data_IF_857208800932
#
_entry.id   IF_857208800932
#
_cell.length_a   1.000
_cell.length_b   1.000
_cell.length_c   1.000
_cell.angle_alpha   90.00
_cell.angle_beta   90.00
_cell.angle_gamma   90.00
#
_symmetry.space_group_name_H-M   'P 1'
#
loop_
_entity.id
_entity.type
_entity.pdbx_description
1 polymer ?
#
# COMPACT_ATOMS: atom_id res chain seq x y z
N UNK A 1 -11.79 36.55 6.47
CA UNK A 1 -11.28 36.08 4.96
C UNK A 1 -11.55 36.88 3.80
N UNK A 2 -12.14 37.74 3.72
CA UNK A 2 -12.37 38.56 2.37
C UNK A 2 -11.22 38.98 2.05
N UNK A 3 -9.80 39.12 2.43
CA UNK A 3 -8.98 39.19 1.95
C UNK A 3 -8.05 38.07 0.71
N UNK A 4 -8.21 36.68 0.69
CA UNK A 4 -7.82 35.42 0.39
C UNK A 4 -8.15 35.94 -1.33
N UNK A 5 -7.10 35.30 -2.36
CA UNK A 5 -7.42 35.07 -3.31
C UNK A 5 -8.12 34.26 -3.88
N UNK A 6 -9.21 34.70 -4.92
CA UNK A 6 -9.94 32.83 -5.25
C UNK A 6 -9.20 31.64 -5.73
N UNK A 7 -8.17 31.83 -6.20
CA UNK A 7 -7.35 30.32 -6.46
C UNK A 7 -6.85 29.86 -5.38
N UNK A 8 -6.74 30.64 -3.90
CA UNK A 8 -6.24 30.38 -2.62
C UNK A 8 -7.52 29.44 -2.10
N UNK A 9 -8.90 29.79 -2.15
CA UNK A 9 -10.36 29.43 -1.93
C UNK A 9 -10.88 28.48 -2.46
N UNK A 10 -10.40 28.11 -4.14
CA UNK A 10 -10.22 27.20 -4.48
C UNK A 10 -9.59 25.66 -4.09
N UNK A 11 -8.24 26.18 -4.18
CA UNK A 11 -7.22 25.11 -3.53
C UNK A 11 -7.84 24.87 -1.84
N UNK A 12 -8.41 25.80 -1.10
CA UNK A 12 -8.62 25.23 -0.14
C UNK A 12 -10.10 23.85 -0.02
N UNK A 13 -11.03 24.90 -1.38
CA UNK A 13 -12.07 23.48 -1.94
C UNK A 13 -11.71 22.13 -1.88
N UNK A 14 -10.61 22.26 -2.61
CA UNK A 14 -10.00 21.34 -3.39
C UNK A 14 -9.85 19.78 -2.06
N UNK A 15 -9.49 20.45 -1.17
CA UNK A 15 -9.11 19.44 -0.19
C UNK A 15 -10.17 18.76 0.76
N UNK A 16 -11.44 19.93 0.32
CA UNK A 16 -12.62 18.68 1.36
C UNK A 16 -13.80 18.37 0.31
N UNK A 17 -14.11 17.33 1.12
CA UNK A 17 -15.24 16.37 0.62
C UNK A 17 -16.20 17.70 -0.05
N UNK A 18 -17.03 16.84 -1.25
CA UNK A 18 -18.10 17.83 -2.03
C UNK A 18 -19.19 18.46 -1.44
N UNK A 19 -19.58 17.82 -0.23
CA UNK A 19 -20.73 18.11 0.92
C UNK A 19 -20.12 19.45 1.18
N UNK A 20 -19.11 19.19 1.82
CA UNK A 20 -18.24 20.10 2.72
C UNK A 20 -18.25 21.75 2.06
N UNK A 21 -17.55 21.40 0.44
CA UNK A 21 -17.33 22.11 -0.23
C UNK A 21 -18.58 23.30 -0.36
N UNK A 22 -19.93 22.27 -0.75
CA UNK A 22 -20.78 22.68 -1.27
C UNK A 22 -21.64 23.51 -0.20
N UNK A 23 -21.38 23.08 0.95
CA UNK A 23 -22.28 23.92 2.65
C UNK A 23 -21.24 25.43 2.40
N UNK A 24 -20.25 25.72 2.10
CA UNK A 24 -19.57 26.93 2.12
C UNK A 24 -20.56 27.60 1.61
N UNK A 25 -20.67 27.22 0.26
CA UNK A 25 -21.79 28.28 -0.43
C UNK A 25 -22.87 28.95 -0.03
N UNK A 26 -22.80 28.66 1.64
CA UNK A 26 -24.21 28.98 2.46
C UNK A 26 -23.08 30.44 3.16
N UNK A 27 -21.79 30.83 2.70
CA UNK A 27 -20.69 31.87 3.53
C UNK A 27 -21.27 32.85 3.03
N UNK A 28 -21.00 32.75 1.44
CA UNK A 28 -21.59 34.26 0.73
C UNK A 28 -22.04 33.72 -0.71
N UNK A 29 -22.27 34.70 -1.64
CA UNK A 29 -22.24 34.69 -3.04
C UNK A 29 -21.05 34.10 -3.30
N UNK A 30 -19.97 34.66 -3.08
CA UNK A 30 -18.48 34.19 -3.04
C UNK A 30 -18.13 32.89 -3.48
N UNK A 31 -18.20 32.72 -2.27
CA UNK A 31 -18.22 31.03 -1.99
C UNK A 31 -19.31 30.12 -3.02
N UNK A 32 -20.02 30.53 -3.27
CA UNK A 32 -21.00 29.75 -4.11
C UNK A 32 -20.44 29.62 -5.85
N UNK A 33 -20.00 30.77 -6.13
CA UNK A 33 -18.95 30.79 -6.89
C UNK A 33 -17.47 30.11 -7.06
N UNK A 34 -17.12 29.90 -6.67
CA UNK A 34 -16.30 29.44 -6.11
C UNK A 34 -15.97 27.74 -6.20
N UNK A 35 -17.14 27.44 -5.74
CA UNK A 35 -17.44 25.79 -5.68
C UNK A 35 -17.93 25.66 -6.87
N UNK A 36 -17.96 26.46 -8.37
CA UNK A 36 -18.02 26.01 -9.43
C UNK A 36 -16.87 25.52 -10.47
N UNK A 37 -15.90 26.44 -9.36
CA UNK A 37 -14.62 26.40 -10.18
C UNK A 37 -13.68 25.01 -9.32
N UNK A 38 -14.31 24.43 -8.29
CA UNK A 38 -13.78 23.13 -8.21
C UNK A 38 -13.58 22.19 -9.24
N UNK A 39 -12.70 20.94 -9.11
CA UNK A 39 -12.50 20.17 -10.39
C UNK A 39 -12.58 19.10 -9.49
N UNK A 40 -12.20 18.77 -8.56
CA UNK A 40 -12.69 17.72 -7.26
C UNK A 40 -13.70 17.52 -7.18
N UNK A 41 -14.57 16.10 -7.13
CA UNK A 41 -15.98 15.88 -6.41
C UNK A 41 -15.81 14.63 -5.90
N UNK A 42 -15.80 14.71 -4.55
CA UNK A 42 -15.74 13.60 -3.84
C UNK A 42 -16.90 13.16 -3.27
N UNK A 43 -18.04 12.68 -3.37
CA UNK A 43 -18.75 11.48 -3.13
C UNK A 43 -18.84 10.52 -2.45
N UNK A 44 -19.10 10.68 -0.87
CA UNK A 44 -18.95 9.63 0.23
C UNK A 44 -20.76 9.43 0.87
N UNK A 45 -21.15 8.38 1.09
CA UNK A 45 -22.29 7.93 1.11
C UNK A 45 -22.47 6.70 2.19
N UNK A 46 -21.88 7.11 3.74
CA UNK A 46 -21.50 6.44 4.49
C UNK A 46 -22.59 5.67 5.14
N UNK A 47 -24.30 5.93 4.76
CA UNK A 47 -24.93 5.43 5.52
C UNK A 47 -25.95 4.30 4.88
N UNK A 48 -25.42 3.16 5.80
CA UNK A 48 -26.47 2.10 5.49
C UNK A 48 -28.11 1.72 5.70
N UNK A 49 -28.88 1.09 4.78
CA UNK A 49 -30.32 0.89 5.53
C UNK A 49 -30.96 2.19 5.38
N UNK A 50 -30.78 3.01 4.40
CA UNK A 50 -31.50 4.12 4.11
C UNK A 50 -33.16 4.31 3.68
N UNK A 51 -33.77 5.07 4.68
CA UNK A 51 -35.36 5.59 4.02
C UNK A 51 -35.03 6.35 2.71
N UNK A 52 -36.01 6.12 1.77
CA UNK A 52 -36.16 6.60 0.47
C UNK A 52 -35.66 8.04 -0.10
N UNK A 53 -36.59 8.72 1.42
CA UNK A 53 -35.93 10.26 1.02
C UNK A 53 -34.48 10.88 0.12
N UNK A 54 -33.79 9.76 1.71
CA UNK A 54 -32.52 9.97 2.28
C UNK A 54 -31.97 9.63 0.69
N UNK A 55 -31.64 8.54 0.29
CA UNK A 55 -31.48 8.17 -1.11
C UNK A 55 -31.56 8.81 -1.85
N UNK A 56 -33.00 9.33 -2.32
CA UNK A 56 -32.83 10.37 -3.48
C UNK A 56 -32.36 11.57 -3.11
N UNK A 57 -32.36 12.04 -1.97
CA UNK A 57 -31.47 13.48 -1.94
C UNK A 57 -30.21 13.37 -2.01
N UNK A 58 -29.97 11.64 -2.00
CA UNK A 58 -27.99 11.66 -2.38
C UNK A 58 -28.02 12.15 -3.95
N UNK A 59 -29.20 11.31 -4.71
CA UNK A 59 -29.06 11.49 -5.88
C UNK A 59 -28.93 12.54 -7.09
N UNK A 60 -30.12 13.14 -6.13
CA UNK A 60 -30.52 15.00 -6.64
C UNK A 60 -29.26 15.28 -6.31
N UNK A 61 -28.18 15.82 -4.91
CA UNK A 61 -27.51 16.43 -5.28
C UNK A 61 -26.09 16.06 -5.15
N UNK A 62 -25.91 14.94 -6.25
CA UNK A 62 -25.02 14.71 -6.95
C UNK A 62 -25.22 14.97 -8.36
N UNK A 63 -26.50 14.61 -8.86
CA UNK A 63 -27.18 15.11 -10.36
C UNK A 63 -26.76 16.39 -10.57
N UNK A 64 -27.37 17.57 -9.50
CA UNK A 64 -26.79 19.05 -9.82
C UNK A 64 -25.37 18.90 -9.38
N UNK A 65 -24.90 18.53 -8.50
CA UNK A 65 -23.28 18.86 -8.07
C UNK A 65 -22.76 18.84 -9.88
N UNK A 66 -23.13 17.46 -10.24
CA UNK A 66 -22.27 17.37 -11.97
C UNK A 66 -23.01 18.59 -13.21
N UNK A 67 -24.34 19.11 -12.60
CA UNK A 67 -25.08 19.77 -13.46
C UNK A 67 -24.18 21.31 -13.31
N UNK A 68 -23.32 21.71 -12.18
CA UNK A 68 -23.00 22.44 -11.69
C UNK A 68 -21.82 23.19 -12.85
N UNK A 69 -21.34 21.94 -12.87
CA UNK A 69 -19.79 22.03 -13.46
C UNK A 69 -19.90 22.84 -15.11
N UNK A 70 -21.11 22.92 -15.29
CA UNK A 70 -21.21 23.35 -16.61
C UNK A 70 -20.42 23.37 -17.92
N UNK A 71 -19.98 22.14 -18.53
CA UNK A 71 -19.18 21.72 -19.26
C UNK A 71 -16.96 21.80 -18.78
N UNK A 72 -17.03 22.02 -17.49
CA UNK A 72 -15.71 22.54 -17.41
C UNK A 72 -15.02 21.03 -16.85
N UNK A 73 -13.69 20.65 -17.32
CA UNK A 73 -12.11 19.82 -16.94
C UNK A 73 -13.08 19.76 -15.51
N UNK A 74 -13.37 18.07 -15.38
CA UNK A 74 -13.31 17.46 -14.10
C UNK A 74 -11.66 16.96 -13.91
N UNK A 75 -11.33 17.24 -12.68
CA UNK A 75 -10.13 16.81 -12.73
C UNK A 75 -10.12 14.96 -12.06
N UNK A 76 -10.50 15.47 -10.36
CA UNK A 76 -10.91 14.13 -9.62
C UNK A 76 -12.71 13.76 -9.81
N UNK A 77 -12.64 12.40 -9.93
CA UNK A 77 -14.86 12.48 -9.47
C UNK A 77 -14.14 10.39 -8.45
N UNK A 78 -14.63 11.00 -7.21
CA UNK A 78 -14.83 10.09 -6.29
C UNK A 78 -16.33 9.95 -5.50
N UNK A 79 -16.54 8.47 -5.88
CA UNK A 79 -17.65 8.19 -5.76
C UNK A 79 -17.67 6.79 -4.89
N UNK A 80 -18.10 7.04 -3.85
CA UNK A 80 -18.59 5.95 -2.82
C UNK A 80 -19.89 6.17 -1.83
N UNK A 81 -20.33 4.62 -2.30
CA UNK A 81 -21.78 3.88 -3.01
C UNK A 81 -21.67 2.70 -1.31
N UNK A 82 -21.63 2.68 -0.73
CA UNK A 82 -22.59 1.51 0.46
C UNK A 82 -23.59 0.48 -0.09
N UNK A 83 -24.32 0.66 -0.46
CA UNK A 83 -25.63 0.22 -0.32
C UNK A 83 -26.29 0.32 -2.32
N UNK A 84 -25.87 0.02 -3.12
CA UNK A 84 -26.84 0.64 -4.47
C UNK A 84 -27.63 -0.71 -4.65
N UNK A 85 -28.79 0.00 -5.02
CA UNK A 85 -30.23 -1.21 -5.11
C UNK A 85 -29.75 -0.75 -7.13
N UNK A 86 -30.79 -1.89 -7.67
CA UNK A 86 -30.68 -2.15 -8.26
C UNK A 86 -31.49 -1.07 -9.60
N UNK A 87 -32.58 0.12 -8.22
CA UNK A 87 -33.25 1.08 -9.31
C UNK A 87 -32.32 2.21 -9.58
N UNK A 88 -30.80 1.87 -8.91
CA UNK A 88 -29.63 2.98 -8.82
C UNK A 88 -29.11 3.14 -9.65
N UNK A 89 -28.85 2.03 -10.28
CA UNK A 89 -27.32 1.69 -11.35
C UNK A 89 -27.38 2.72 -12.38
N UNK A 90 -28.33 2.80 -13.12
CA UNK A 90 -28.92 3.96 -14.07
C UNK A 90 -28.31 5.28 -13.66
N UNK A 91 -28.41 5.61 -12.17
CA UNK A 91 -28.12 6.76 -11.91
C UNK A 91 -26.43 6.73 -11.65
N UNK A 92 -25.62 5.98 -11.10
CA UNK A 92 -24.42 5.58 -11.01
C UNK A 92 -23.58 5.59 -12.23
N UNK A 93 -24.40 4.87 -13.29
CA UNK A 93 -23.92 4.63 -14.44
C UNK A 93 -23.89 5.67 -15.12
N UNK A 94 -25.04 6.74 -15.63
CA UNK A 94 -24.78 8.33 -15.88
C UNK A 94 -23.87 9.48 -15.42
N UNK A 95 -23.62 8.72 -13.52
CA UNK A 95 -22.81 10.00 -13.24
C UNK A 95 -21.28 10.06 -13.71
N UNK A 96 -20.76 8.23 -13.71
CA UNK A 96 -19.56 7.99 -14.33
C UNK A 96 -19.43 8.81 -15.57
N UNK A 97 -20.13 8.31 -16.38
CA UNK A 97 -20.93 8.79 -18.00
C UNK A 97 -19.93 10.34 -18.16
N UNK A 98 -20.88 10.79 -17.22
CA UNK A 98 -20.57 12.12 -17.36
C UNK A 98 -19.56 12.87 -16.30
N UNK A 99 -18.79 12.68 -15.78
CA UNK A 99 -17.36 12.21 -15.58
C UNK A 99 -16.56 12.57 -16.54
N UNK A 100 -16.79 11.42 -17.23
CA UNK A 100 -15.91 10.79 -18.60
C UNK A 100 -15.56 11.87 -19.33
N UNK A 101 -17.61 12.17 -19.99
CA UNK A 101 -17.96 13.59 -20.78
C UNK A 101 -17.01 14.02 -20.34
N UNK A 102 -16.39 15.17 -19.28
CA UNK A 102 -16.34 16.17 -19.10
C UNK A 102 -14.45 16.08 -18.92
N UNK A 103 -13.82 14.65 -19.29
CA UNK A 103 -12.27 14.40 -19.39
C UNK A 103 -12.16 14.23 -17.92
N UNK A 104 -12.13 13.72 -17.04
CA UNK A 104 -12.08 13.25 -15.94
C UNK A 104 -10.47 12.31 -15.73
N UNK A 105 -9.48 13.15 -14.91
CA UNK A 105 -8.20 12.39 -15.22
C UNK A 105 -8.18 11.20 -14.23
N UNK A 106 -8.65 11.52 -12.70
CA UNK A 106 -8.86 11.01 -11.82
C UNK A 106 -9.94 10.12 -11.16
N UNK A 107 -10.37 9.11 -11.27
CA UNK A 107 -11.55 8.31 -11.05
C UNK A 107 -11.19 7.18 -9.98
N UNK A 108 -12.36 7.63 -8.83
CA UNK A 108 -12.42 6.56 -7.76
C UNK A 108 -13.61 6.29 -7.58
N UNK A 109 -14.27 4.38 -7.57
CA UNK A 109 -14.98 3.76 -7.58
C UNK A 109 -14.65 2.93 -6.77
N UNK A 110 -16.08 3.07 -5.32
CA UNK A 110 -15.98 2.07 -4.69
C UNK A 110 -17.43 1.50 -3.97
N UNK A 111 -18.02 0.97 -4.95
CA UNK A 111 -19.74 0.60 -5.26
C UNK A 111 -20.15 -0.53 -5.08
N UNK A 112 -20.81 -0.61 -3.52
CA UNK A 112 -21.17 -1.77 -2.95
C UNK A 112 -22.59 -2.05 -3.10
N UNK A 113 -22.93 -3.35 -4.55
CA UNK A 113 -23.89 -3.51 -4.37
C UNK A 113 -24.78 -4.30 -3.84
N UNK A 114 -25.73 -3.99 -3.19
CA UNK A 114 -26.85 -4.89 -2.49
C UNK A 114 -28.17 -5.82 -2.93
N UNK A 115 -27.53 -6.37 -4.03
CA UNK A 115 -28.46 -7.50 -5.21
C UNK A 115 -28.13 -8.58 -4.83
N UNK A 116 -29.16 -9.41 -5.09
CA UNK A 116 -29.17 -10.85 -5.00
C UNK A 116 -28.01 -11.50 -6.03
N UNK A 117 -28.19 -10.69 -7.27
CA UNK A 117 -27.38 -11.10 -8.67
C UNK A 117 -26.75 -9.69 -8.54
N UNK A 118 -25.87 -9.42 -7.56
CA UNK A 118 -24.54 -8.42 -7.26
C UNK A 118 -23.23 -8.88 -8.69
N UNK A 119 -23.42 -9.69 -9.59
CA UNK A 119 -22.66 -9.98 -10.85
C UNK A 119 -23.09 -9.40 -11.97
N UNK A 120 -24.21 -8.68 -11.76
CA UNK A 120 -24.48 -8.01 -13.29
C UNK A 120 -24.59 -6.39 -12.86
N UNK A 121 -23.71 -6.02 -12.08
CA UNK A 121 -23.76 -4.69 -12.14
C UNK A 121 -22.33 -4.37 -12.66
N UNK A 122 -21.99 -4.24 -13.50
CA UNK A 122 -21.06 -3.54 -14.75
C UNK A 122 -20.76 -2.18 -14.64
N UNK A 123 -19.51 -2.12 -14.79
CA UNK A 123 -18.96 -0.83 -15.01
C UNK A 123 -19.04 -0.29 -16.32
N UNK A 124 -19.67 1.11 -16.15
CA UNK A 124 -19.61 1.34 -17.91
C UNK A 124 -18.39 1.15 -18.79
N UNK A 125 -18.55 0.57 -20.20
CA UNK A 125 -17.30 0.62 -20.59
C UNK A 125 -16.29 1.82 -21.13
N UNK A 126 -17.17 3.00 -21.41
CA UNK A 126 -16.44 4.37 -21.38
C UNK A 126 -15.07 4.43 -20.79
N UNK A 127 -15.16 3.65 -19.06
CA UNK A 127 -14.24 3.62 -18.36
C UNK A 127 -12.69 3.25 -18.75
N UNK A 128 -13.13 2.00 -19.24
CA UNK A 128 -11.83 1.45 -20.25
C UNK A 128 -11.42 2.08 -21.60
N UNK A 129 -12.46 2.76 -21.70
CA UNK A 129 -11.64 3.17 -23.58
C UNK A 129 -11.37 4.87 -23.47
N UNK A 130 -11.04 5.49 -22.34
CA UNK A 130 -10.84 6.31 -21.68
C UNK A 130 -9.39 6.48 -22.36
N UNK A 131 -9.36 8.51 -22.76
CA UNK A 131 -7.86 8.32 -23.52
C UNK A 131 -7.25 9.59 -21.82
N UNK A 132 -8.34 10.05 -21.27
CA UNK A 132 -7.83 10.84 -20.36
C UNK A 132 -7.65 10.28 -18.94
N UNK A 133 -7.78 9.27 -18.76
CA UNK A 133 -7.65 8.59 -16.98
C UNK A 133 -6.26 8.22 -17.20
N UNK A 134 -5.55 8.98 -16.24
CA UNK A 134 -4.46 8.88 -15.57
C UNK A 134 -4.21 8.01 -14.15
N UNK A 135 -5.57 8.45 -13.21
CA UNK A 135 -5.48 7.49 -12.08
C UNK A 135 -7.06 6.40 -11.96
N UNK A 136 -6.55 5.16 -11.74
CA UNK A 136 -8.01 4.60 -11.79
C UNK A 136 -8.04 4.09 -10.28
N UNK A 137 -9.10 3.58 -9.59
CA UNK A 137 -9.29 3.07 -8.88
C UNK A 137 -10.58 2.49 -8.83
N UNK A 138 -10.83 0.85 -8.43
CA UNK A 138 -11.96 0.31 -8.69
C UNK A 138 -11.97 -0.94 -7.10
N UNK A 139 -13.04 -0.38 -6.54
CA UNK A 139 -13.58 -1.32 -5.29
C UNK A 139 -14.21 -2.03 -5.08
N UNK A 140 -14.76 -2.88 -3.57
CA UNK A 140 -15.44 -3.68 -3.46
C UNK A 140 -16.67 -3.96 -4.05
N UNK A 141 -17.05 -4.90 -4.81
CA UNK A 141 -18.79 -5.28 -5.04
C UNK A 141 -18.84 -4.47 -6.35
N UNK A 142 -17.91 -4.23 -7.31
CA UNK A 142 -17.70 -4.67 -8.69
C UNK A 142 -17.96 -5.99 -9.59
N UNK A 143 -18.73 -6.22 -10.34
CA UNK A 143 -18.53 -7.40 -11.06
C UNK A 143 -18.60 -6.28 -13.08
N UNK A 144 -17.39 -7.28 -13.68
CA UNK A 144 -17.35 -7.10 -14.93
C UNK A 144 -17.34 -8.14 -15.85
N UNK A 145 -18.01 -9.28 -15.88
CA UNK A 145 -17.88 -10.37 -16.72
C UNK A 145 -17.29 -10.31 -17.76
N UNK A 146 -16.73 -9.48 -19.00
CA UNK A 146 -16.26 -8.76 -19.76
C UNK A 146 -15.59 -7.85 -19.81
N UNK A 147 -14.29 -7.91 -19.94
CA UNK A 147 -13.85 -6.38 -20.84
C UNK A 147 -14.29 -5.91 -21.97
N UNK A 148 -14.70 -4.41 -22.26
CA UNK A 148 -15.05 -4.30 -24.07
C UNK A 148 -13.66 -4.79 -24.46
N UNK A 149 -13.89 -5.32 -25.98
CA UNK A 149 -12.69 -5.57 -27.06
C UNK A 149 -11.82 -4.63 -27.31
N UNK A 150 -12.35 -3.83 -27.00
CA UNK A 150 -11.54 -2.04 -27.60
C UNK A 150 -10.93 -1.22 -26.12
N UNK A 151 -10.88 -2.73 -25.12
CA UNK A 151 -10.15 -1.43 -24.25
C UNK A 151 -9.03 -0.80 -24.18
N UNK A 152 -8.65 0.51 -24.38
CA UNK A 152 -7.39 0.96 -24.43
C UNK A 152 -7.53 2.19 -23.10
N UNK A 153 -6.67 2.42 -22.38
CA UNK A 153 -6.05 3.23 -21.45
C UNK A 153 -4.75 3.81 -21.57
N UNK A 154 -4.42 4.86 -22.42
CA UNK A 154 -3.23 4.62 -23.16
C UNK A 154 -2.32 6.05 -21.97
N UNK A 155 -3.38 6.88 -21.60
CA UNK A 155 -2.97 7.61 -20.05
C UNK A 155 -2.17 7.19 -19.11
N UNK A 156 -2.96 5.72 -18.77
CA UNK A 156 -3.14 5.53 -17.10
C UNK A 156 -1.74 5.22 -16.23
N UNK A 157 -1.49 5.75 -15.84
CA UNK A 157 -0.40 5.12 -14.85
C UNK A 157 -0.39 5.03 -13.40
N UNK A 158 -1.69 5.44 -12.88
CA UNK A 158 -1.75 4.25 -11.60
C UNK A 158 -2.90 3.71 -11.42
N UNK A 159 -3.17 2.31 -11.07
CA UNK A 159 -4.34 1.36 -10.69
C UNK A 159 -4.30 0.97 -10.00
N UNK A 160 -5.12 1.05 -8.98
CA UNK A 160 -5.58 0.31 -7.61
C UNK A 160 -6.95 -0.38 -7.89
N UNK A 161 -6.83 -1.64 -7.92
CA UNK A 161 -7.74 -3.11 -7.97
C UNK A 161 -8.31 -3.06 -6.12
N UNK A 162 -9.06 -3.00 -5.85
CA UNK A 162 -9.34 -3.43 -4.33
C UNK A 162 -10.81 -4.19 -4.34
N UNK A 163 -10.38 -6.03 -4.11
CA UNK A 163 -11.15 -6.54 -3.59
C UNK A 163 -12.49 -7.13 -4.94
N UNK A 164 -11.64 -7.46 -6.10
CA UNK A 164 -12.06 -7.48 -7.78
C UNK A 164 -12.19 -8.74 -7.89
N UNK A 165 -13.44 -9.56 -8.17
CA UNK A 165 -13.41 -10.62 -7.85
C UNK A 165 -13.97 -11.27 -9.27
N UNK A 166 -13.77 -10.87 -10.61
CA UNK A 166 -14.21 -10.78 -12.22
C UNK A 166 -13.35 -10.80 -13.06
N UNK A 167 -12.34 -10.87 -12.65
CA UNK A 167 -11.20 -11.62 -13.52
C UNK A 167 -11.30 -12.79 -13.60
N UNK A 168 -11.31 -13.55 -14.99
CA UNK A 168 -11.12 -15.41 -15.05
C UNK A 168 -9.89 -15.24 -15.82
N UNK A 169 -9.27 -16.27 -14.84
CA UNK A 169 -7.91 -16.47 -15.48
C UNK A 169 -6.74 -15.54 -15.32
N UNK A 170 -6.13 -15.15 -17.03
CA UNK A 170 -5.09 -14.26 -17.17
C UNK A 170 -5.77 -13.02 -18.23
N UNK A 171 -6.91 -12.78 -17.43
CA UNK A 171 -7.86 -11.41 -18.26
C UNK A 171 -7.40 -10.49 -17.61
N UNK A 172 -6.52 -10.08 -16.71
CA UNK A 172 -6.12 -8.95 -15.44
C UNK A 172 -4.52 -8.56 -16.71
N UNK A 173 -3.77 -9.30 -17.08
CA UNK A 173 -2.72 -9.53 -17.84
C UNK A 173 -3.04 -9.18 -19.17
N UNK A 174 -3.40 -10.39 -20.02
CA UNK A 174 -3.70 -10.22 -21.26
C UNK A 174 -4.53 -8.94 -21.81
N UNK A 175 -5.51 -8.53 -20.97
CA UNK A 175 -6.17 -7.69 -21.72
C UNK A 175 -6.37 -6.03 -20.95
N UNK A 176 -6.46 -6.54 -19.29
CA UNK A 176 -5.98 -4.44 -18.90
C UNK A 176 -5.27 -4.02 -18.47
N UNK A 177 -4.42 -4.56 -18.24
CA UNK A 177 -2.73 -4.27 -17.81
C UNK A 177 -2.10 -4.67 -19.47
N UNK A 178 -2.11 -5.50 -20.45
CA UNK A 178 -1.64 -4.82 -22.00
C UNK A 178 -2.32 -3.64 -22.55
N UNK A 179 -3.85 -2.92 -22.36
CA UNK A 179 -3.85 -1.61 -22.46
C UNK A 179 -3.22 -0.56 -21.91
N UNK A 180 -2.98 -1.29 -20.98
CA UNK A 180 -2.40 0.35 -20.05
C UNK A 180 -0.60 0.50 -20.33
N UNK A 181 -0.63 0.66 -21.49
CA UNK A 181 0.82 1.38 -21.82
C UNK A 181 2.08 1.73 -21.17
N UNK A 182 1.33 2.76 -20.42
CA UNK A 182 1.80 3.85 -19.46
C UNK A 182 1.63 3.54 -18.28
N UNK A 183 1.57 2.66 -17.56
CA UNK A 183 0.91 2.10 -16.19
C UNK A 183 2.36 1.64 -15.39
N UNK A 184 2.86 2.90 -14.03
CA UNK A 184 3.88 2.70 -13.27
C UNK A 184 3.66 2.49 -12.01
N UNK A 185 2.55 2.31 -11.34
CA UNK A 185 1.99 2.13 -10.27
C UNK A 185 0.80 1.05 -10.19
N UNK A 186 1.03 -0.17 -10.01
CA UNK A 186 -0.02 -1.08 -9.60
C UNK A 186 -0.39 -1.37 -8.16
N UNK A 187 -1.65 -1.17 -8.10
CA UNK A 187 -1.96 -1.91 -6.69
C UNK A 187 -3.07 -2.71 -6.55
N UNK A 188 -2.87 -4.42 -5.80
CA UNK A 188 -4.11 -4.97 -6.02
C UNK A 188 -4.24 -5.51 -4.71
N UNK A 189 -5.66 -4.92 -4.18
CA UNK A 189 -5.78 -5.72 -2.65
C UNK A 189 -7.22 -7.25 -2.96
N UNK A 190 -7.00 -8.16 -2.71
CA UNK A 190 -7.64 -9.32 -2.70
C UNK A 190 -7.86 -9.77 -1.43
N UNK A 191 -9.68 -9.41 -0.62
CA UNK A 191 -9.96 -10.22 0.20
C UNK A 191 -10.54 -11.32 0.39
N UNK A 192 -10.96 -11.77 -0.72
CA UNK A 192 -11.71 -13.16 -1.02
C UNK A 192 -10.90 -13.81 -2.35
N UNK A 193 -9.68 -14.48 -2.17
CA UNK A 193 -9.36 -15.33 -3.41
C UNK A 193 -10.16 -16.42 -3.71
N UNK A 194 -10.14 -16.44 -5.02
CA UNK A 194 -10.65 -17.92 -5.35
C UNK A 194 -10.19 -19.35 -5.47
N UNK A 195 -8.68 -18.78 -5.32
CA UNK A 195 -8.13 -19.80 -5.18
C UNK A 195 -7.22 -20.16 -6.46
N UNK A 196 -7.06 -19.63 -7.81
CA UNK A 196 -6.97 -19.58 -8.93
C UNK A 196 -5.17 -19.25 -9.47
N UNK A 197 -4.99 -19.98 -9.97
CA UNK A 197 -3.85 -19.56 -10.49
C UNK A 197 -3.87 -17.92 -10.96
N UNK A 198 -2.66 -17.22 -10.78
CA UNK A 198 -2.91 -15.92 -11.30
C UNK A 198 -1.27 -15.04 -12.33
N UNK A 199 -1.94 -14.85 -12.96
CA UNK A 199 -0.17 -14.18 -13.18
C UNK A 199 -0.55 -12.78 -13.38
N UNK A 200 0.39 -11.63 -13.09
CA UNK A 200 0.82 -10.48 -12.77
C UNK A 200 1.47 -9.95 -14.25
N UNK A 201 1.69 -9.81 -15.34
CA UNK A 201 2.50 -9.78 -15.75
C UNK A 201 2.54 -7.97 -17.13
N UNK A 202 3.61 -7.26 -17.00
CA UNK A 202 3.71 -6.09 -17.50
C UNK A 202 4.79 -5.74 -17.54
N UNK A 203 5.74 -4.93 -18.91
CA UNK A 203 6.83 -4.22 -18.97
C UNK A 203 6.96 -2.99 -18.37
N UNK A 204 5.64 -2.41 -18.52
CA UNK A 204 5.53 -0.41 -17.42
C UNK A 204 5.80 -0.72 -16.42
N UNK A 205 5.33 -1.08 -15.75
CA UNK A 205 5.23 -1.05 -14.21
C UNK A 205 6.50 -0.90 -13.54
N UNK A 206 6.73 0.54 -12.45
CA UNK A 206 7.58 0.08 -11.87
C UNK A 206 7.50 0.20 -10.40
N UNK A 207 6.52 0.75 -10.07
CA UNK A 207 5.88 0.06 -7.85
C UNK A 207 4.59 -1.32 -8.19
N UNK A 208 4.68 -1.96 -7.54
CA UNK A 208 4.28 -3.31 -7.57
C UNK A 208 3.47 -3.49 -6.31
N UNK A 209 2.25 -3.25 -5.68
CA UNK A 209 1.66 -3.31 -4.41
C UNK A 209 0.62 -4.73 -4.45
N UNK A 210 0.79 -6.21 -3.91
CA UNK A 210 -0.25 -6.92 -3.78
C UNK A 210 -0.26 -7.51 -1.98
N UNK A 211 -1.77 -7.53 -1.92
CA UNK A 211 -2.11 -7.86 -0.85
C UNK A 211 -2.92 -9.07 -0.99
N UNK A 212 -2.60 -10.12 -0.57
CA UNK A 212 -3.83 -11.54 -0.27
C UNK A 212 -4.45 -11.61 1.32
N UNK A 213 -5.36 -10.97 1.38
CA UNK A 213 -6.05 -10.95 2.52
C UNK A 213 -6.98 -12.29 3.13
N UNK A 214 -7.41 -13.23 1.81
CA UNK A 214 -7.75 -14.55 1.91
C UNK A 214 -7.70 -15.82 2.30
N UNK A 215 -8.19 -16.12 4.15
CA UNK A 215 -7.60 -17.37 4.80
C UNK A 215 -8.43 -18.52 4.21
N UNK A 216 -9.84 -18.47 2.98
CA UNK A 216 -9.82 -19.16 1.90
C UNK A 216 -9.11 -19.81 1.04
N UNK A 217 -9.19 -21.07 0.79
CA UNK A 217 -8.28 -21.86 0.12
C UNK A 217 -6.85 -21.77 -0.09
N UNK A 218 -6.51 -21.71 1.21
CA UNK A 218 -4.88 -21.45 1.71
C UNK A 218 -4.64 -23.16 0.80
N UNK A 219 -5.51 -24.37 1.25
CA UNK A 219 -5.07 -25.63 0.76
C UNK A 219 -5.14 -26.11 -0.56
N UNK A 220 -4.96 -24.68 -1.47
CA UNK A 220 -5.50 -24.70 -2.78
C UNK A 220 -3.97 -24.86 -3.58
N UNK A 221 -3.29 -26.00 -4.69
CA UNK A 221 -2.13 -25.21 -5.15
C UNK A 221 -2.07 -24.25 -6.11
N UNK A 222 -2.74 -23.18 -5.58
CA UNK A 222 -2.52 -21.66 -7.00
C UNK A 222 -1.29 -21.37 -6.89
N UNK A 223 -0.56 -21.09 -7.63
CA UNK A 223 0.51 -20.39 -7.90
C UNK A 223 0.62 -18.58 -8.10
N UNK A 224 0.72 -17.68 -7.51
CA UNK A 224 0.65 -16.20 -8.16
C UNK A 224 2.00 -16.46 -9.11
N UNK A 225 2.05 -15.61 -10.36
CA UNK A 225 3.03 -15.43 -10.70
C UNK A 225 3.16 -14.26 -11.49
N UNK A 226 4.48 -13.45 -10.96
CA UNK A 226 5.19 -12.18 -11.08
C UNK A 226 6.12 -12.13 -11.99
N UNK A 227 5.60 -11.66 -13.40
CA UNK A 227 6.27 -11.53 -14.47
C UNK A 227 6.38 -9.53 -14.80
N UNK A 228 7.07 -9.26 -14.01
CA UNK A 228 6.91 -8.18 -13.85
C UNK A 228 8.84 -7.19 -14.41
N UNK A 229 9.86 -7.40 -15.06
CA UNK A 229 10.69 -7.02 -14.97
C UNK A 229 11.64 -6.26 -15.27
N UNK A 230 10.70 -4.91 -14.68
CA UNK A 230 10.78 -3.78 -14.48
C UNK A 230 10.58 -2.59 -13.36
N UNK A 231 9.99 -3.84 -12.38
CA UNK A 231 9.47 -3.39 -10.73
C UNK A 231 10.50 -3.34 -10.20
N UNK A 232 10.59 -1.85 -9.72
CA UNK A 232 12.12 -1.45 -8.65
C UNK A 232 11.63 -1.58 -7.59
N UNK A 233 10.08 -1.01 -7.16
CA UNK A 233 9.47 -1.22 -5.68
C UNK A 233 8.14 -2.01 -5.34
N UNK A 234 8.62 -2.95 -4.38
CA UNK A 234 7.68 -4.35 -4.61
C UNK A 234 7.14 -4.24 -3.02
N UNK A 235 5.54 -4.61 -2.84
CA UNK A 235 5.03 -4.88 -1.31
C UNK A 235 4.32 -5.90 -1.64
N UNK A 236 4.43 -6.85 -0.92
CA UNK A 236 4.00 -8.11 -1.04
C UNK A 236 3.27 -8.64 0.61
N UNK A 237 2.08 -8.60 0.19
CA UNK A 237 1.29 -9.15 2.01
C UNK A 237 0.56 -10.24 1.24
N UNK A 238 0.76 -11.77 2.10
CA UNK A 238 0.09 -12.86 1.55
C UNK A 238 0.51 -14.08 2.87
N UNK A 239 -0.52 -14.93 2.84
CA UNK A 239 -0.59 -15.90 4.14
C UNK A 239 0.43 -17.04 3.37
N UNK A 240 1.21 -17.42 3.94
CA UNK A 240 2.25 -18.44 3.21
C UNK A 240 1.04 -19.93 2.76
N UNK A 241 1.45 -19.77 1.19
CA UNK A 241 0.70 -21.41 0.64
C UNK A 241 1.58 -22.20 0.66
N UNK A 242 1.53 -23.72 0.18
CA UNK A 242 2.22 -25.09 -0.06
C UNK A 242 3.26 -24.46 -0.79
N UNK A 243 2.21 -24.02 -2.23
CA UNK A 243 3.50 -23.16 -3.21
C UNK A 243 3.97 -21.84 -3.09
N UNK A 244 4.88 -21.57 -3.62
CA UNK A 244 5.71 -20.23 -3.07
C UNK A 244 4.83 -19.76 -4.47
N UNK A 245 5.55 -17.87 -4.36
CA UNK A 245 4.80 -17.58 -5.94
C UNK A 245 6.12 -17.52 -6.47
N UNK A 246 5.99 -17.74 -8.15
CA UNK A 246 7.01 -17.31 -8.57
C UNK A 246 7.15 -15.81 -9.46
N UNK A 247 8.58 -15.76 -9.01
CA UNK A 247 9.04 -14.15 -9.49
C UNK A 247 9.53 -14.22 -10.22
N UNK A 248 9.71 -13.33 -11.00
CA UNK A 248 11.05 -12.85 -12.02
C UNK A 248 11.07 -11.36 -11.81
N UNK A 249 11.80 -11.20 -10.58
CA UNK A 249 12.03 -9.82 -9.63
C UNK A 249 13.46 -9.51 -9.52
N UNK A 250 14.03 -10.01 -10.60
CA UNK A 250 15.29 -9.47 -10.65
C UNK A 250 15.80 -7.91 -10.82
N UNK A 251 14.80 -6.93 -11.20
CA UNK A 251 15.00 -5.67 -11.18
C UNK A 251 14.23 -4.90 -9.51
N UNK A 252 13.92 -5.71 -8.89
CA UNK A 252 13.46 -4.97 -7.69
C UNK A 252 14.61 -4.09 -6.78
N UNK A 253 14.97 -3.05 -6.88
CA UNK A 253 15.48 -2.16 -6.16
C UNK A 253 15.31 -2.80 -4.30
N UNK A 254 14.20 -2.80 -4.13
CA UNK A 254 13.00 -2.38 -3.01
C UNK A 254 12.25 -3.12 -2.79
N UNK A 255 12.24 -4.02 -1.68
CA UNK A 255 11.02 -5.21 -1.31
C UNK A 255 10.49 -4.67 -0.05
N UNK A 256 9.41 -4.76 0.00
CA UNK A 256 8.60 -5.24 1.54
C UNK A 256 7.76 -6.37 1.20
N UNK A 257 7.92 -7.36 2.09
CA UNK A 257 7.29 -8.54 2.75
C UNK A 257 6.14 -8.38 4.41
N UNK A 258 5.10 -8.54 3.47
CA UNK A 258 4.00 -8.69 5.07
C UNK A 258 3.22 -9.76 5.26
N UNK A 259 3.98 -11.20 5.54
CA UNK A 259 3.54 -12.07 5.32
C UNK A 259 2.98 -13.21 6.90
N UNK A 260 1.75 -13.51 6.98
CA UNK A 260 1.09 -13.59 8.56
C UNK A 260 0.99 -15.42 8.79
N UNK A 261 0.68 -15.72 9.85
CA UNK A 261 -0.07 -16.76 9.56
C UNK A 261 -1.54 -16.41 9.95
N UNK A 262 -2.55 -17.49 9.61
CA UNK A 262 -3.50 -17.49 10.06
C UNK A 262 -3.80 -18.44 11.63
N UNK A 263 -4.29 -17.57 12.00
CA UNK A 263 -4.62 -17.47 13.77
C UNK A 263 -4.65 -19.01 13.99
N UNK A 264 -5.83 -19.61 13.20
CA UNK A 264 -6.11 -21.01 13.72
C UNK A 264 -6.26 -22.44 13.06
N UNK A 265 -5.17 -22.02 11.45
CA UNK A 265 -4.56 -23.10 10.73
C UNK A 265 -3.58 -23.81 11.38
N UNK A 266 -3.00 -24.72 12.18
CA UNK A 266 -1.94 -25.73 12.55
C UNK A 266 -1.49 -26.93 11.57
N UNK A 267 -2.69 -26.90 10.81
CA UNK A 267 -1.88 -27.92 9.61
C UNK A 267 -1.42 -27.19 8.27
N UNK A 268 -1.43 -25.97 8.20
CA UNK A 268 -1.14 -25.08 6.54
C UNK A 268 0.08 -25.05 7.27
N UNK A 269 0.85 -24.52 8.12
CA UNK A 269 2.08 -24.52 9.02
C UNK A 269 3.28 -25.77 8.42
N UNK A 270 2.98 -26.90 8.54
CA UNK A 270 4.02 -28.09 7.80
C UNK A 270 4.54 -27.81 6.54
N UNK A 271 3.46 -27.22 5.40
CA UNK A 271 3.74 -27.58 4.31
C UNK A 271 3.85 -26.54 3.35
N UNK A 272 3.78 -24.96 4.16
CA UNK A 272 3.67 -23.65 3.53
C UNK A 272 5.61 -23.40 3.26
N UNK A 273 5.73 -23.13 1.87
CA UNK A 273 7.10 -22.47 1.67
C UNK A 273 6.96 -21.18 0.62
N UNK A 274 8.30 -20.56 1.65
CA UNK A 274 8.38 -19.00 1.01
C UNK A 274 9.83 -18.92 -0.02
N UNK A 275 10.57 -19.89 -0.01
CA UNK A 275 11.95 -20.33 -0.64
C UNK A 275 11.40 -19.69 -1.97
N UNK A 276 10.97 -19.62 -2.80
CA UNK A 276 11.11 -19.23 -4.13
C UNK A 276 10.76 -17.52 -4.11
N UNK A 277 10.18 -17.19 -3.00
CA UNK A 277 9.94 -15.75 -2.79
C UNK A 277 10.89 -15.05 -2.54
N UNK A 278 11.66 -15.66 -1.71
CA UNK A 278 12.87 -14.96 -0.69
C UNK A 278 13.95 -15.06 -1.68
N UNK A 279 13.99 -16.23 -2.93
CA UNK A 279 15.54 -16.15 -3.63
C UNK A 279 15.01 -15.25 -4.83
N UNK A 280 13.79 -15.07 -4.83
CA UNK A 280 13.61 -14.05 -6.41
C UNK A 280 13.62 -12.48 -5.79
N UNK A 281 13.73 -12.23 -4.53
CA UNK A 281 14.24 -10.96 -4.25
C UNK A 281 15.60 -10.85 -3.98
N UNK A 282 16.43 -11.30 -4.25
CA UNK A 282 17.73 -11.63 -3.19
C UNK A 282 18.77 -10.43 -4.01
N UNK A 283 18.40 -9.74 -5.21
CA UNK A 283 19.02 -8.85 -5.72
C UNK A 283 18.71 -7.35 -5.24
N UNK A 284 17.76 -7.38 -3.89
CA UNK A 284 17.53 -6.07 -4.07
C UNK A 284 18.59 -5.34 -3.27
N UNK A 285 18.36 -4.02 -2.81
CA UNK A 285 19.25 -2.48 -2.36
C UNK A 285 18.58 -2.82 -0.71
N UNK A 286 17.66 -2.75 -0.62
CA UNK A 286 16.58 -2.50 0.43
C UNK A 286 15.65 -3.32 0.77
N UNK A 287 15.74 -3.96 1.69
CA UNK A 287 14.43 -5.18 2.27
C UNK A 287 14.03 -5.01 3.56
N UNK A 288 12.58 -4.54 3.56
CA UNK A 288 11.69 -5.06 4.84
C UNK A 288 11.19 -5.91 5.39
N UNK A 289 11.56 -6.10 6.17
CA UNK A 289 10.75 -7.32 6.90
C UNK A 289 9.64 -6.85 8.28
N UNK A 290 8.64 -7.34 7.92
CA UNK A 290 7.38 -6.86 9.06
C UNK A 290 7.80 -8.36 10.08
N UNK A 291 7.22 -7.76 11.46
CA UNK A 291 7.67 -8.58 12.57
C UNK A 291 6.83 -10.19 12.05
N UNK A 292 5.53 -10.14 11.63
CA UNK A 292 5.08 -11.67 11.33
C UNK A 292 6.17 -12.36 10.26
N UNK A 293 6.32 -11.60 9.28
CA UNK A 293 7.20 -12.33 7.91
C UNK A 293 8.55 -12.67 8.79
N UNK A 294 8.99 -12.13 9.70
CA UNK A 294 10.02 -13.12 10.13
C UNK A 294 10.43 -14.66 10.91
N UNK A 295 9.09 -14.31 11.21
CA UNK A 295 8.47 -15.80 12.00
C UNK A 295 8.16 -16.49 10.81
N UNK A 296 7.19 -16.19 9.50
CA UNK A 296 7.38 -17.24 8.54
C UNK A 296 8.61 -17.54 7.93
N UNK A 297 9.46 -16.97 7.47
CA UNK A 297 10.30 -17.33 7.07
C UNK A 297 11.45 -18.06 8.27
N UNK A 298 11.37 -18.04 8.94
CA UNK A 298 11.88 -19.15 9.89
C UNK A 298 11.53 -20.54 10.32
N UNK A 299 10.14 -20.46 9.87
CA UNK A 299 9.32 -21.51 9.51
C UNK A 299 9.08 -22.17 8.10
N UNK A 300 8.98 -21.65 7.45
CA UNK A 300 8.82 -22.03 5.75
C UNK A 300 9.74 -21.75 5.05
N UNK A 301 10.96 -21.03 5.25
CA UNK A 301 11.60 -21.32 4.17
C UNK A 301 12.68 -22.20 4.30
N UNK A 302 12.59 -23.36 3.65
CA UNK A 302 12.72 -24.80 3.89
C UNK A 302 14.33 -24.96 3.14
N UNK A 303 14.96 -24.27 2.27
CA UNK A 303 16.38 -24.19 1.97
C UNK A 303 17.09 -22.73 2.81
N UNK A 304 17.85 -23.16 2.46
CA UNK A 304 19.40 -21.93 2.58
C UNK A 304 19.17 -20.60 1.99
N UNK A 305 19.02 -19.57 3.17
CA UNK A 305 18.73 -17.89 2.52
C UNK A 305 19.82 -17.81 1.66
N UNK A 306 18.85 -17.27 0.51
CA UNK A 306 20.11 -16.38 -0.44
C UNK A 306 21.24 -15.88 -0.45
N UNK A 307 22.33 -15.55 -0.73
CA UNK A 307 23.09 -14.67 -0.33
C UNK A 307 22.36 -12.95 -1.24
N UNK A 308 22.30 -12.13 -0.25
CA UNK A 308 21.77 -10.82 -0.48
C UNK A 308 23.14 -9.91 -0.87
N UNK A 309 23.63 -10.06 -2.33
CA UNK A 309 25.48 -9.31 -2.53
C UNK A 309 24.65 -7.85 -2.67
N UNK A 310 23.37 -7.67 -3.05
CA UNK A 310 23.44 -6.38 -3.31
C UNK A 310 22.30 -5.44 -2.08
N UNK A 311 22.22 -6.00 -0.59
CA UNK A 311 20.84 -5.63 -0.19
C UNK A 311 22.09 -4.31 1.04
N UNK A 312 21.97 -3.08 0.76
CA UNK A 312 22.68 -2.27 1.59
C UNK A 312 21.99 -1.54 3.01
N UNK A 313 20.05 -1.67 3.14
CA UNK A 313 19.36 -1.34 3.93
C UNK A 313 18.35 -2.41 3.97
N UNK A 314 18.71 -2.91 5.30
CA UNK A 314 18.00 -3.95 6.34
C UNK A 314 16.67 -3.33 6.72
N UNK A 315 15.48 -2.84 6.98
CA UNK A 315 14.31 -3.02 7.91
C UNK A 315 14.10 -4.26 8.27
N UNK A 316 14.46 -4.47 9.84
CA UNK A 316 14.44 -5.15 10.35
C UNK A 316 13.25 -5.30 12.14
N UNK A 317 12.18 -5.99 11.63
CA UNK A 317 11.30 -5.83 12.83
C UNK A 317 10.51 -6.94 13.51
N UNK A 318 11.14 -7.33 14.43
CA UNK A 318 10.87 -8.69 15.30
C UNK A 318 10.53 -9.11 16.84
N UNK A 319 9.91 -9.94 17.11
CA UNK A 319 10.27 -10.30 18.30
C UNK A 319 11.09 -11.69 18.83
N UNK A 320 11.70 -11.98 19.65
CA UNK A 320 12.51 -12.12 20.48
C UNK A 320 13.45 -13.33 19.82
N UNK A 321 12.47 -14.53 19.27
CA UNK A 321 13.33 -15.63 18.01
C UNK A 321 13.73 -15.21 16.78
N UNK A 322 13.25 -14.05 16.23
CA UNK A 322 13.47 -13.93 14.72
C UNK A 322 14.98 -12.60 15.57
N UNK A 323 15.02 -11.79 16.09
CA UNK A 323 16.90 -11.64 16.79
C UNK A 323 17.76 -12.61 16.94
N UNK A 324 17.03 -13.74 17.42
CA UNK A 324 18.14 -14.69 17.97
C UNK A 324 19.14 -15.51 16.36
N UNK A 325 18.00 -15.94 15.49
CA UNK A 325 18.38 -16.48 14.47
C UNK A 325 18.53 -15.92 12.95
N UNK A 326 17.06 -15.17 13.05
CA UNK A 326 16.90 -15.08 11.45
C UNK A 326 18.06 -13.50 11.12
N UNK A 327 18.43 -12.37 12.04
CA UNK A 327 18.73 -11.63 12.06
C UNK A 327 20.39 -11.92 11.55
N UNK A 328 21.23 -12.65 12.26
CA UNK A 328 22.36 -13.07 12.89
C UNK A 328 22.89 -13.90 10.80
N UNK A 329 21.86 -14.59 10.55
CA UNK A 329 22.10 -15.28 9.00
C UNK A 329 21.85 -14.65 8.23
N UNK A 330 20.86 -13.53 8.38
CA UNK A 330 20.44 -12.01 7.33
C UNK A 330 22.38 -11.59 7.12
N UNK A 331 22.69 -11.01 8.63
CA UNK A 331 24.34 -10.17 8.26
C UNK A 331 25.24 -11.49 7.82
N UNK A 332 25.09 -12.22 7.89
CA UNK A 332 26.62 -13.60 7.61
C UNK A 332 25.92 -13.63 6.10
N UNK A 333 24.77 -13.33 5.33
CA UNK A 333 24.46 -13.94 4.12
C UNK A 333 24.10 -12.21 2.92
N UNK A 334 24.81 -11.46 3.85
CA UNK A 334 24.16 -10.10 3.13
C UNK A 334 25.56 -9.35 3.63
N UNK A 335 27.05 -9.34 2.88
CA UNK A 335 28.24 -8.92 2.86
C UNK A 335 28.18 -7.05 2.70
N UNK A 336 27.40 -6.86 1.71
CA UNK A 336 27.71 -5.49 1.48
C UNK A 336 26.47 -4.52 2.36
N UNK A 337 25.85 -5.37 3.33
CA UNK A 337 25.06 -4.95 4.32
C UNK A 337 25.68 -3.21 5.17
N UNK A 338 25.15 -1.87 5.30
CA UNK A 338 25.61 -0.68 6.06
C UNK A 338 24.93 -0.47 6.75
N UNK A 339 23.64 -0.36 6.72
CA UNK A 339 22.25 0.63 7.09
C UNK A 339 21.31 -0.63 7.64
N UNK A 340 20.94 -0.41 9.15
CA UNK A 340 20.33 -1.63 10.24
C UNK A 340 18.89 -0.89 10.12
N UNK A 341 18.25 -1.04 10.16
CA UNK A 341 16.64 -0.33 10.99
C UNK A 341 16.23 -1.52 11.68
N UNK A 342 15.76 -1.19 13.13
CA UNK A 342 15.38 -1.49 14.12
C UNK A 342 14.50 -1.08 14.98
N UNK A 343 12.69 -1.75 14.82
CA UNK A 343 11.34 -1.28 15.06
C UNK A 343 11.07 -1.42 16.59
N UNK A 344 12.30 -2.32 16.97
CA UNK A 344 12.18 -2.62 19.22
C UNK A 344 13.46 -3.31 19.29
N UNK A 345 13.95 -3.52 20.24
CA UNK A 345 15.41 -3.39 20.83
C UNK A 345 15.15 -4.82 21.36
N UNK A 346 15.16 -6.04 21.03
CA UNK A 346 15.02 -7.03 21.82
C UNK A 346 16.49 -7.86 22.23
N UNK A 347 17.42 -8.04 22.19
CA UNK A 347 18.46 -8.52 21.85
C UNK A 347 19.76 -8.06 21.29
N UNK A 348 21.35 -8.42 21.60
CA UNK A 348 22.33 -8.30 21.32
C UNK A 348 22.65 -8.61 19.61
N UNK A 349 23.15 -7.60 18.90
CA UNK A 349 23.23 -8.00 17.55
C UNK A 349 24.42 -8.77 17.38
N UNK A 350 24.86 -9.97 16.74
CA UNK A 350 26.38 -10.29 16.26
C UNK A 350 27.09 -9.46 16.12
N UNK A 351 28.36 -9.93 16.98
CA UNK A 351 29.30 -8.78 17.56
C UNK A 351 30.54 -8.51 15.53
N UNK A 352 30.15 -9.24 14.99
CA UNK A 352 30.91 -9.94 13.56
C UNK A 352 30.33 -9.38 12.45
N UNK A 353 29.92 -7.71 12.39
CA UNK A 353 28.93 -7.34 11.17
C UNK A 353 29.81 -5.84 10.70
N UNK A 354 29.36 -5.34 9.38
CA UNK A 354 30.09 -4.08 9.08
C UNK A 354 28.34 -3.14 8.79
N UNK A 355 27.96 -3.05 9.69
CA UNK A 355 27.02 -1.98 9.64
C UNK A 355 27.76 -0.55 10.44
N UNK A 356 27.38 0.13 9.48
CA UNK A 356 28.28 1.43 9.54
C UNK A 356 27.10 2.54 9.82
N UNK A 357 25.23 2.63 9.93
CA UNK A 357 24.66 3.43 10.46
C UNK A 357 23.17 2.23 10.88
N UNK A 358 23.10 2.30 12.43
CA UNK A 358 21.91 1.78 13.32
C UNK A 358 20.78 2.91 13.58
N UNK A 359 19.79 2.10 12.75
CA UNK A 359 18.28 3.50 13.32
C UNK A 359 17.59 2.35 14.30
N UNK A 360 17.26 3.27 14.95
CA UNK A 360 15.92 2.74 15.90
C UNK A 360 14.97 3.28 15.91
N UNK A 361 13.67 2.80 15.70
CA UNK A 361 12.43 3.29 15.75
C UNK A 361 11.86 2.81 16.94
N UNK A 362 10.74 3.76 17.25
CA UNK A 362 9.63 3.57 18.28
C UNK A 362 10.35 3.51 19.70
N UNK A 363 12.22 4.32 20.07
CA UNK A 363 12.41 4.16 21.28
C UNK A 363 11.24 4.55 22.46
N UNK A 364 11.31 3.72 23.51
CA UNK A 364 10.37 4.09 24.52
C UNK A 364 11.23 4.33 25.82
N UNK A 365 12.50 4.42 26.05
CA UNK A 365 13.18 4.66 27.11
C UNK A 365 13.37 3.79 27.99
N UNK A 366 13.27 2.42 27.52
CA UNK A 366 13.06 1.15 28.90
C UNK A 366 14.98 0.97 29.42
N UNK A 367 14.87 0.55 30.35
CA UNK A 367 16.63 0.02 30.93
C UNK A 367 16.71 -1.01 29.87
N UNK A 368 16.02 -1.49 29.50
CA UNK A 368 16.14 -2.98 28.63
C UNK A 368 16.84 -2.38 27.31
N UNK A 369 16.00 -1.10 26.19
CA UNK A 369 16.48 -0.97 25.26
C UNK A 369 17.62 -0.31 25.33
N UNK A 370 17.56 0.81 26.79
CA UNK A 370 19.41 1.77 26.91
C UNK A 370 20.30 0.71 27.15
N UNK A 371 20.42 -0.68 27.95
CA UNK A 371 21.16 -1.68 28.03
C UNK A 371 21.79 -2.05 26.50
N UNK A 372 20.50 -2.42 25.76
CA UNK A 372 20.70 -3.03 24.43
C UNK A 372 21.72 -1.80 23.74
N UNK A 373 21.23 -0.58 23.49
CA UNK A 373 21.67 0.37 22.91
C UNK A 373 23.34 0.74 23.65
N UNK A 374 23.52 0.77 24.58
CA UNK A 374 24.97 0.52 25.58
C UNK A 374 25.55 -0.77 24.82
N UNK A 375 24.87 -2.13 24.74
CA UNK A 375 25.86 -2.91 24.11
C UNK A 375 26.21 -3.00 22.79
N UNK A 376 25.62 -2.31 21.62
CA UNK A 376 25.70 -2.24 20.34
C UNK A 376 26.99 -1.31 20.40
N UNK A 377 26.70 -0.32 21.18
CA UNK A 377 27.83 0.81 21.03
C UNK A 377 29.52 0.35 21.77
N UNK A 378 29.19 -0.41 22.57
CA UNK A 378 30.71 -1.45 22.78
C UNK A 378 30.85 -2.37 21.66
N UNK A 379 30.38 -2.88 21.28
CA UNK A 379 30.37 -4.15 20.36
C UNK A 379 30.19 -3.73 18.76
N UNK A 380 29.92 -2.66 18.46
CA UNK A 380 29.75 -2.62 16.99
C UNK A 380 30.87 -1.84 16.42
N UNK A 381 32.45 -2.41 15.97
CA UNK A 381 33.08 -1.59 15.41
C UNK A 381 33.32 -0.74 14.59
N UNK A 382 32.38 -1.55 13.62
CA UNK A 382 32.49 -0.42 12.10
C UNK A 382 31.26 0.71 12.46
N UNK A 383 30.57 0.97 13.28
CA UNK A 383 29.42 1.82 13.65
C UNK A 383 29.92 3.13 13.59
N UNK A 384 29.01 4.13 12.29
CA UNK A 384 29.30 5.40 12.48
C UNK A 384 28.73 6.50 12.49
N UNK A 385 27.34 5.98 12.68
CA UNK A 385 26.09 6.99 12.89
C UNK A 385 24.83 5.96 14.02
N UNK A 386 24.17 6.23 15.16
CA UNK A 386 23.34 5.71 15.94
C UNK A 386 22.31 6.78 15.53
N UNK A 387 21.16 6.19 15.21
CA UNK A 387 20.13 7.41 15.15
C UNK A 387 18.61 6.57 15.58
N UNK A 388 18.53 7.37 16.71
CA UNK A 388 17.22 6.93 17.84
C UNK A 388 15.76 8.20 17.57
N UNK A 389 14.92 7.34 17.31
CA UNK A 389 13.79 8.09 16.92
C UNK A 389 12.82 7.65 17.83
N UNK A 390 12.49 8.72 18.72
CA UNK A 390 11.79 8.34 19.97
C UNK A 390 10.20 8.10 19.96
N UNK A 391 9.70 7.31 20.86
CA UNK A 391 8.16 7.42 20.60
C UNK A 391 7.53 8.28 20.09
N UNK A 392 6.34 8.84 19.13
CA UNK A 392 5.48 10.23 19.25
C UNK A 392 4.80 10.31 20.55
N UNK A 393 4.51 9.30 21.57
CA UNK A 393 4.18 9.05 22.76
C UNK A 393 4.63 9.97 24.18
N UNK A 394 5.78 10.33 23.69
CA UNK A 394 6.20 10.48 24.93
C UNK A 394 6.34 11.98 25.26
N UNK A 395 6.00 12.67 26.22
CA UNK A 395 6.31 13.91 26.44
C UNK A 395 7.50 14.66 26.49
N UNK A 396 8.00 16.08 26.11
CA UNK A 396 9.32 16.18 25.78
C UNK A 396 9.89 16.63 27.24
N UNK A 397 9.67 16.61 27.76
CA UNK A 397 10.93 16.54 29.01
C UNK A 397 11.57 15.17 29.63
N UNK A 398 10.45 13.84 29.05
CA UNK A 398 11.25 12.59 29.06
C UNK A 398 12.47 12.33 28.09
N UNK A 399 11.82 13.14 26.65
CA UNK A 399 12.41 13.06 25.49
C UNK A 399 13.77 13.75 25.86
N UNK A 400 14.09 14.81 26.83
CA UNK A 400 15.13 15.12 26.96
C UNK A 400 16.06 14.53 27.61
N UNK A 401 15.51 14.05 28.79
CA UNK A 401 16.05 12.98 29.58
C UNK A 401 16.94 11.96 29.03
N UNK A 402 15.96 11.29 28.11
CA UNK A 402 16.54 9.88 27.26
C UNK A 402 17.40 10.84 26.60
N UNK A 403 17.38 11.73 25.84
CA UNK A 403 18.45 12.01 25.52
C UNK A 403 19.72 12.27 25.64
N UNK A 404 19.85 12.38 26.63
CA UNK A 404 20.97 13.34 27.44
C UNK A 404 21.58 12.04 27.94
N UNK A 405 20.62 10.75 28.48
CA UNK A 405 21.22 9.33 28.41
C UNK A 405 21.80 8.58 27.73
N UNK A 406 21.25 8.56 26.61
CA UNK A 406 22.19 8.27 25.07
C UNK A 406 23.09 8.76 24.97
N UNK A 407 23.61 9.77 25.13
CA UNK A 407 24.42 10.61 25.07
C UNK A 407 25.65 10.63 25.48
N UNK A 408 25.40 9.82 27.14
CA UNK A 408 25.96 9.56 27.98
C UNK A 408 26.67 7.77 28.12
N UNK A 409 26.10 7.31 26.97
CA UNK A 409 26.69 5.77 27.02
C UNK A 409 28.24 5.43 26.80
N UNK A 410 28.72 4.57 27.20
CA UNK A 410 29.95 4.22 26.71
C UNK A 410 30.09 3.71 25.40
N UNK A 411 31.20 3.92 24.41
CA UNK A 411 31.27 3.76 23.10
C UNK A 411 32.38 3.01 22.90
N UNK A 412 32.77 1.70 22.32
CA UNK A 412 33.95 0.95 22.45
C UNK A 412 34.90 1.51 20.43
N UNK A 413 34.21 2.48 20.00
CA UNK A 413 34.75 3.49 19.02
C UNK A 413 35.81 4.19 19.49
N UNK A 414 37.39 3.60 19.81
CA UNK A 414 38.44 4.94 19.80
C UNK A 414 38.62 6.22 18.73
N UNK A 415 37.96 5.91 17.65
CA UNK A 415 37.50 6.88 16.42
C UNK A 415 36.70 8.14 17.18
N UNK A 416 36.92 9.17 16.57
CA UNK A 416 36.14 10.01 17.23
C UNK A 416 35.13 10.71 16.46
N UNK A 417 34.35 9.25 15.25
CA UNK A 417 33.55 9.72 14.27
C UNK A 417 32.03 9.42 14.67
N UNK A 418 31.91 8.59 15.99
CA UNK A 418 30.48 8.33 16.14
C UNK A 418 29.80 8.71 16.85
N UNK A 419 28.68 9.12 15.49
CA UNK A 419 27.62 10.38 16.04
C UNK A 419 26.41 9.57 16.37
N UNK A 420 26.33 9.97 17.82
CA UNK A 420 24.70 9.63 18.09
C UNK A 420 23.36 10.71 17.97
N UNK A 421 22.32 10.83 17.33
CA UNK A 421 21.62 11.98 17.18
C UNK A 421 20.22 11.07 17.41
N UNK A 422 19.23 11.88 18.18
CA UNK A 422 18.27 11.72 18.91
C UNK A 422 17.20 12.35 18.01
N UNK A 423 15.96 11.65 17.39
CA UNK A 423 14.98 12.07 16.61
C UNK A 423 13.63 12.21 16.73
#
# INVERSE_FOLDING_TARGET
>A
MDCLPDDLLVHILSFLPTKQAVSTSLLSKRWRTLFTLSDNLDFDDPISERPEDIRKSFNDFVDSSLAFQGGKHIKKFSLKHTEIYEEEEHNVDRWICKALEHGVSELHLHLHVKSKLWWEFSIPSKVFTSTTLVKLSLGTGLDCPRLPPDTSLPALKVLLLDSIFWFRHDQLSNVLLAACPALEDLTIHYEYYPGHSYVISSKSIKKLSVTINSSYYVDQSSILTLDTPNVADLYYSDYPRRKSPRCQLDSVAKATLNLHFLKDYRQVKSDADVTDLISGIRNVKTLHLTIPTVKVILVCCKDELPVFNNLVDLVFSSKRQGWKVLLPLLLERSPNLKNLILSFVGIPIPLNNQIKILRIMQYQGSETELKHISHFLLNMECLEVVEVNVAPTLYDPKKVRLTEDLLKLPTASSSSKLKIQVL
#
